data_IF_977674527125
#
_entry.id   IF_977674527125
#
_cell.length_a   1.000
_cell.length_b   1.000
_cell.length_c   1.000
_cell.angle_alpha   90.00
_cell.angle_beta   90.00
_cell.angle_gamma   90.00
#
_symmetry.space_group_name_H-M   'P 1'
#
loop_
_entity.id
_entity.type
_entity.pdbx_description
1 polymer ?
#
# COMPACT_ATOMS: atom_id res chain seq x y z
N UNK A 1 -8.99 45.07 -23.00
CA UNK A 1 -7.67 44.78 -23.35
C UNK A 1 -6.72 44.54 -21.93
N UNK A 2 -7.30 45.35 -20.69
CA UNK A 2 -6.53 45.03 -19.57
C UNK A 2 -6.60 43.96 -18.33
N UNK A 3 -8.11 43.56 -19.15
CA UNK A 3 -8.10 42.34 -17.92
C UNK A 3 -7.41 40.78 -18.93
N UNK A 4 -7.37 40.59 -19.40
CA UNK A 4 -6.30 39.56 -19.96
C UNK A 4 -5.43 39.22 -20.19
N UNK A 5 -4.57 40.30 -19.76
CA UNK A 5 -2.92 40.52 -19.49
C UNK A 5 -2.98 40.36 -18.23
N UNK A 6 -3.76 40.69 -17.08
CA UNK A 6 -3.88 39.72 -15.28
C UNK A 6 -4.27 38.49 -15.32
N UNK A 7 -4.76 37.71 -16.49
CA UNK A 7 -4.83 36.53 -16.69
C UNK A 7 -4.30 35.62 -16.82
N UNK A 8 -2.90 36.24 -17.91
CA UNK A 8 -2.07 35.04 -18.55
C UNK A 8 -0.85 35.54 -17.30
N UNK A 9 -0.90 36.35 -16.83
CA UNK A 9 0.43 36.70 -15.28
C UNK A 9 0.17 35.33 -14.21
N UNK A 10 -1.19 35.63 -13.96
CA UNK A 10 -1.11 34.15 -13.24
C UNK A 10 -0.98 32.83 -13.55
N UNK A 11 -1.20 32.74 -14.76
CA UNK A 11 -0.76 31.26 -15.56
C UNK A 11 0.44 30.95 -15.48
N UNK A 12 1.70 31.63 -15.67
CA UNK A 12 2.82 31.28 -15.46
C UNK A 12 3.34 31.38 -13.71
N UNK A 13 2.81 31.77 -12.92
CA UNK A 13 3.09 31.45 -11.57
C UNK A 13 2.78 30.19 -10.49
N UNK A 14 2.28 29.21 -11.67
CA UNK A 14 1.62 27.56 -11.19
C UNK A 14 2.49 26.48 -11.70
N UNK A 15 4.15 26.87 -12.16
CA UNK A 15 4.81 25.66 -13.31
C UNK A 15 5.84 26.06 -12.78
N UNK A 16 6.53 26.45 -11.61
CA UNK A 16 7.80 26.51 -10.98
C UNK A 16 7.76 25.27 -10.21
N UNK A 17 8.08 24.06 -11.03
CA UNK A 17 8.51 22.89 -9.93
C UNK A 17 10.11 23.29 -10.07
N UNK A 18 10.40 23.20 -8.93
CA UNK A 18 11.73 23.86 -8.95
C UNK A 18 12.42 22.64 -9.44
N UNK A 19 13.47 22.80 -10.66
CA UNK A 19 14.01 22.19 -11.00
C UNK A 19 14.69 21.39 -9.83
N UNK A 20 15.09 19.89 -9.26
CA UNK A 20 15.51 19.40 -8.16
C UNK A 20 17.14 19.66 -9.02
N UNK A 21 18.23 20.31 -8.33
CA UNK A 21 19.54 20.23 -8.64
C UNK A 21 19.88 18.69 -8.23
N UNK A 22 19.45 17.70 -9.02
CA UNK A 22 19.94 16.54 -8.84
C UNK A 22 21.00 16.48 -10.04
N UNK A 23 22.09 15.46 -9.45
CA UNK A 23 23.74 15.00 -10.46
C UNK A 23 23.23 15.08 -12.14
N UNK A 24 22.17 14.44 -12.37
CA UNK A 24 21.58 13.61 -13.28
C UNK A 24 20.88 14.36 -14.31
N UNK A 25 20.79 15.40 -14.10
CA UNK A 25 19.44 16.49 -14.79
C UNK A 25 20.36 17.25 -15.37
N UNK A 26 19.57 17.68 -16.63
CA UNK A 26 20.41 18.44 -17.68
C UNK A 26 20.54 19.54 -17.32
N UNK A 27 20.39 20.65 -16.27
CA UNK A 27 20.65 21.67 -15.55
C UNK A 27 20.54 21.07 -13.96
N UNK A 28 21.66 20.51 -13.78
CA UNK A 28 21.99 19.93 -12.71
C UNK A 28 22.24 20.89 -11.89
N UNK A 29 23.07 22.05 -12.23
CA UNK A 29 23.36 23.08 -10.83
C UNK A 29 22.11 24.14 -10.74
N UNK A 30 21.17 23.91 -11.49
CA UNK A 30 19.84 24.82 -11.49
C UNK A 30 20.08 26.31 -12.04
N UNK A 31 20.90 26.69 -12.91
CA UNK A 31 21.21 28.43 -13.02
C UNK A 31 20.78 28.35 -14.08
N UNK A 32 19.69 27.52 -15.20
CA UNK A 32 18.86 27.57 -16.14
C UNK A 32 19.60 27.48 -17.22
N UNK A 33 20.68 27.01 -17.53
CA UNK A 33 21.71 27.00 -18.74
C UNK A 33 21.99 25.49 -18.78
N UNK A 34 22.01 24.49 -19.96
CA UNK A 34 22.52 23.41 -19.81
C UNK A 34 24.32 23.21 -20.50
N UNK A 35 25.07 23.29 -19.66
CA UNK A 35 26.25 23.85 -20.07
C UNK A 35 27.55 22.29 -19.18
N UNK A 36 28.86 22.70 -19.76
CA UNK A 36 29.53 21.75 -20.00
C UNK A 36 29.99 21.48 -17.83
N UNK A 37 29.80 22.47 -16.89
CA UNK A 37 29.26 22.21 -15.48
C UNK A 37 28.30 20.95 -15.53
N UNK A 38 27.21 21.37 -15.84
CA UNK A 38 25.89 20.03 -15.82
C UNK A 38 26.47 18.86 -16.32
N UNK A 39 27.41 18.36 -17.35
CA UNK A 39 27.98 17.74 -17.92
C UNK A 39 29.05 16.76 -17.01
N UNK A 40 29.42 17.90 -16.78
CA UNK A 40 30.53 17.50 -15.35
C UNK A 40 30.11 16.84 -14.18
N UNK A 41 29.04 17.27 -13.62
CA UNK A 41 28.12 16.91 -12.51
C UNK A 41 27.14 15.31 -12.94
N UNK A 42 27.02 15.09 -14.25
CA UNK A 42 26.18 13.34 -14.77
C UNK A 42 27.71 12.93 -14.83
N UNK A 43 28.81 13.15 -14.85
CA UNK A 43 29.92 12.52 -15.47
C UNK A 43 30.51 11.82 -13.44
N UNK A 44 29.61 12.96 -12.76
CA UNK A 44 30.19 11.96 -11.40
C UNK A 44 29.58 11.23 -11.31
N UNK A 45 28.33 10.83 -11.52
CA UNK A 45 27.58 9.80 -11.38
C UNK A 45 26.99 8.85 -12.61
N UNK A 46 28.18 8.90 -13.46
CA UNK A 46 28.15 8.44 -14.52
C UNK A 46 28.02 6.67 -14.54
N UNK A 47 27.32 5.48 -14.67
CA UNK A 47 27.63 4.15 -14.61
C UNK A 47 27.45 3.77 -12.93
N UNK A 48 26.98 4.79 -11.69
CA UNK A 48 26.68 4.53 -10.95
C UNK A 48 25.08 4.09 -10.63
N UNK A 49 25.21 2.57 -9.83
CA UNK A 49 23.84 1.72 -9.65
C UNK A 49 22.84 2.78 -8.60
N UNK A 50 21.71 3.80 -8.97
CA UNK A 50 20.75 4.39 -8.33
C UNK A 50 19.60 3.75 -7.79
N UNK A 51 19.51 3.91 -6.79
CA UNK A 51 18.57 2.70 -5.68
C UNK A 51 19.17 2.32 -5.00
N UNK A 52 18.47 0.79 -4.41
CA UNK A 52 18.88 0.24 -3.22
C UNK A 52 19.92 -0.89 -3.97
N UNK A 53 21.18 -1.21 -3.54
CA UNK A 53 21.84 -2.13 -4.33
C UNK A 53 21.27 -3.60 -3.24
N UNK A 54 20.77 -4.24 -3.95
CA UNK A 54 19.97 -5.38 -4.21
C UNK A 54 21.05 -6.78 -3.54
N UNK A 55 22.34 -6.42 -4.32
CA UNK A 55 23.41 -8.09 -4.15
C UNK A 55 23.69 -8.24 -2.78
N UNK A 56 22.90 -7.05 -1.37
CA UNK A 56 23.53 -7.50 -0.02
C UNK A 56 22.79 -9.09 0.17
N UNK A 57 23.80 -9.53 1.22
CA UNK A 57 23.61 -11.03 2.24
C UNK A 57 21.90 -10.70 2.96
N UNK A 58 21.20 -11.59 2.48
CA UNK A 58 20.05 -11.86 3.55
C UNK A 58 20.21 -12.24 4.65
N UNK A 59 20.54 -11.30 5.59
CA UNK A 59 20.92 -11.72 7.08
C UNK A 59 20.05 -11.34 8.17
N UNK A 60 18.76 -10.42 7.79
CA UNK A 60 17.35 -9.82 8.28
C UNK A 60 16.67 -10.97 8.62
N UNK A 61 16.53 -11.49 9.68
CA UNK A 61 15.42 -12.38 10.06
C UNK A 61 14.59 -11.71 10.51
N UNK A 62 13.62 -11.31 10.02
CA UNK A 62 12.19 -10.80 10.31
C UNK A 62 11.71 -11.05 10.93
N UNK A 63 10.64 -10.07 11.48
CA UNK A 63 9.20 -10.73 12.58
C UNK A 63 8.75 -11.88 11.98
N UNK A 64 7.45 -12.58 12.58
CA UNK A 64 6.70 -13.50 12.30
C UNK A 64 5.46 -12.64 11.31
N UNK A 65 4.97 -11.42 11.07
CA UNK A 65 4.29 -10.29 10.28
C UNK A 65 5.43 -10.66 8.92
N UNK A 66 6.38 -10.21 8.99
CA UNK A 66 7.18 -10.06 8.18
C UNK A 66 7.38 -11.17 7.19
N UNK A 67 7.52 -12.34 7.92
CA UNK A 67 8.40 -13.70 7.17
C UNK A 67 6.84 -14.01 6.75
N UNK A 68 5.56 -13.98 7.06
CA UNK A 68 4.51 -14.84 6.73
C UNK A 68 4.17 -13.90 5.09
N UNK A 69 4.38 -12.46 5.19
CA UNK A 69 4.23 -11.75 4.02
C UNK A 69 5.39 -11.91 2.86
N UNK A 70 6.75 -12.06 3.25
CA UNK A 70 7.77 -12.81 2.69
C UNK A 70 7.38 -14.29 1.86
N UNK A 71 6.53 -15.34 2.72
CA UNK A 71 6.66 -16.48 2.60
C UNK A 71 5.69 -16.61 1.19
N UNK A 72 4.78 -15.57 1.81
CA UNK A 72 3.24 -15.57 0.74
C UNK A 72 3.67 -15.06 -0.96
N UNK A 73 4.20 -14.03 -0.86
CA UNK A 73 5.04 -13.43 -1.66
C UNK A 73 5.91 -14.39 -2.65
N UNK A 74 6.59 -14.85 -1.97
CA UNK A 74 7.90 -16.00 -2.81
C UNK A 74 7.16 -17.11 -2.96
N UNK A 75 6.31 -17.81 -2.36
CA UNK A 75 5.06 -18.90 -2.64
C UNK A 75 4.98 -19.81 -1.73
N UNK A 76 6.31 -19.66 -0.42
CA UNK A 76 6.51 -20.62 0.39
C UNK A 76 4.86 -20.73 1.72
N UNK A 77 4.46 -20.14 0.99
CA UNK A 77 3.05 -19.99 1.88
C UNK A 77 1.63 -19.67 0.66
N UNK A 78 0.80 -19.95 0.96
CA UNK A 78 -0.61 -19.47 0.50
C UNK A 78 -1.29 -19.09 1.47
N UNK A 79 -2.03 -18.16 1.04
CA UNK A 79 -3.26 -17.43 1.65
C UNK A 79 -4.14 -17.93 1.18
N UNK A 80 -4.76 -19.23 2.44
CA UNK A 80 -6.23 -19.77 2.09
C UNK A 80 -7.67 -19.15 2.56
N UNK A 81 -7.25 -18.05 3.43
CA UNK A 81 -8.33 -17.34 3.31
C UNK A 81 -8.27 -15.98 4.66
N UNK A 82 -8.77 -15.10 4.82
CA UNK A 82 -8.55 -13.58 5.70
C UNK A 82 -9.96 -13.64 6.15
N UNK A 83 -10.17 -13.73 7.70
CA UNK A 83 -11.16 -12.96 8.31
C UNK A 83 -11.05 -11.75 8.28
N UNK A 84 -12.25 -10.74 8.34
CA UNK A 84 -11.89 -9.42 8.82
C UNK A 84 -12.83 -8.93 9.17
N UNK A 85 -12.77 -8.01 10.28
CA UNK A 85 -13.51 -7.20 10.82
C UNK A 85 -12.97 -5.48 11.44
N UNK A 86 -14.56 -4.76 11.03
CA UNK A 86 -14.13 -3.52 11.32
C UNK A 86 -15.21 -2.75 12.30
N UNK A 87 -15.18 -1.76 12.97
CA UNK A 87 -16.09 -0.82 13.37
C UNK A 87 -15.10 0.48 12.97
N UNK A 88 -15.78 1.17 12.18
CA UNK A 88 -15.22 2.70 11.93
C UNK A 88 -16.68 3.85 12.27
N UNK A 89 -16.19 4.79 13.10
CA UNK A 89 -17.04 5.94 13.77
C UNK A 89 -16.25 6.95 12.75
N UNK A 90 -17.99 7.55 12.39
CA UNK A 90 -17.34 9.67 11.50
C UNK A 90 -18.53 10.40 11.46
N UNK A 91 -18.07 11.33 11.43
CA UNK A 91 -19.14 12.51 11.58
C UNK A 91 -18.72 13.60 10.53
N UNK A 92 -19.90 13.87 10.25
CA UNK A 92 -19.98 14.88 8.98
C UNK A 92 -21.09 16.48 9.28
N UNK A 93 -20.55 17.12 9.14
CA UNK A 93 -21.71 18.27 8.75
C UNK A 93 -22.76 18.64 7.74
N UNK A 94 -24.24 18.29 8.18
CA UNK A 94 -25.08 18.31 7.18
C UNK A 94 -25.74 19.16 7.02
N UNK A 95 -26.88 19.81 5.72
CA UNK A 95 -27.79 20.56 5.96
C UNK A 95 -28.84 19.82 5.62
N UNK A 96 -29.76 19.82 6.78
CA UNK A 96 -30.88 19.15 7.03
C UNK A 96 -32.00 20.09 6.42
N UNK A 97 -33.22 20.09 5.68
CA UNK A 97 -34.24 20.78 5.54
C UNK A 97 -34.77 21.87 6.51
N UNK A 98 -34.89 21.43 7.44
CA UNK A 98 -35.57 22.57 8.53
C UNK A 98 -34.26 22.62 9.56
N UNK A 99 -32.96 22.89 9.23
CA UNK A 99 -31.97 23.46 10.10
C UNK A 99 -31.58 24.31 8.68
N UNK A 100 -31.88 25.74 9.31
CA UNK A 100 -30.52 27.00 8.13
C UNK A 100 -29.41 26.55 8.52
N UNK A 101 -28.85 26.10 9.88
CA UNK A 101 -27.19 25.54 9.81
C UNK A 101 -26.92 24.68 9.93
N UNK A 102 -25.69 24.47 9.49
CA UNK A 102 -25.27 22.80 9.24
C UNK A 102 -25.47 22.14 10.60
N UNK A 103 -25.91 20.75 10.27
CA UNK A 103 -25.95 19.61 11.77
C UNK A 103 -24.81 18.88 11.75
N UNK A 104 -24.21 18.53 13.07
CA UNK A 104 -23.14 17.29 12.96
C UNK A 104 -23.94 16.25 12.99
N UNK A 105 -23.61 15.33 12.04
CA UNK A 105 -24.46 13.64 12.27
C UNK A 105 -22.68 13.02 11.87
N UNK A 106 -23.37 11.73 12.77
CA UNK A 106 -22.86 11.13 13.58
C UNK A 106 -22.91 9.01 12.48
N UNK A 107 -22.15 8.36 12.12
CA UNK A 107 -22.19 7.42 11.46
C UNK A 107 -21.45 6.69 12.30
N UNK A 108 -21.88 4.73 12.37
CA UNK A 108 -20.72 3.90 12.38
C UNK A 108 -21.43 2.67 12.01
N UNK A 109 -20.39 2.66 10.99
CA UNK A 109 -20.37 1.32 10.14
C UNK A 109 -19.58 0.50 10.67
N UNK A 110 -20.15 -0.76 10.71
CA UNK A 110 -19.79 -2.41 11.79
C UNK A 110 -19.87 -3.29 10.38
N UNK A 111 -18.75 -3.97 10.15
CA UNK A 111 -18.95 -4.54 9.16
C UNK A 111 -17.68 -5.85 9.35
N UNK A 112 -17.85 -7.21 8.99
CA UNK A 112 -17.24 -8.48 8.82
C UNK A 112 -17.13 -9.17 7.60
N UNK A 113 -16.39 -10.19 7.66
CA UNK A 113 -16.33 -10.96 6.27
C UNK A 113 -15.13 -11.92 6.59
N UNK A 114 -15.44 -12.55 5.43
CA UNK A 114 -14.14 -13.70 5.06
C UNK A 114 -14.06 -13.90 3.74
N UNK A 115 -12.77 -13.36 3.12
CA UNK A 115 -11.92 -13.37 1.76
C UNK A 115 -11.65 -14.70 2.01
N UNK A 116 -11.75 -15.67 0.58
CA UNK A 116 -11.97 -16.76 0.93
C UNK A 116 -10.61 -17.60 -0.70
N UNK A 117 -10.94 -16.21 -1.96
CA UNK A 117 -10.06 -16.54 -2.63
C UNK A 117 -8.77 -15.69 -2.81
N UNK A 118 -7.40 -15.86 -2.83
CA UNK A 118 -6.39 -15.30 -2.69
C UNK A 118 -5.72 -15.20 -4.28
N UNK A 119 -4.39 -15.37 -5.04
CA UNK A 119 -4.05 -15.11 -6.29
C UNK A 119 -2.93 -14.81 -6.21
N UNK A 120 -1.66 -15.52 -6.26
CA UNK A 120 0.12 -15.04 -6.27
C UNK A 120 0.40 -14.52 -7.81
N UNK A 121 0.27 -13.13 -7.80
CA UNK A 121 0.67 -12.62 -9.52
C UNK A 121 1.93 -12.30 -9.55
N UNK A 122 2.81 -13.01 -10.61
CA UNK A 122 4.06 -11.77 -10.71
C UNK A 122 4.17 -11.06 -11.89
N UNK A 123 4.00 -10.12 -11.84
CA UNK A 123 4.18 -8.85 -13.26
C UNK A 123 5.36 -8.99 -13.94
N UNK A 124 5.12 -8.85 -15.63
CA UNK A 124 6.55 -8.77 -16.10
C UNK A 124 7.91 -7.52 -15.51
N UNK A 125 7.55 -6.94 -14.95
CA UNK A 125 8.12 -6.00 -14.22
C UNK A 125 9.15 -6.33 -13.29
N UNK A 126 8.80 -7.87 -12.47
CA UNK A 126 9.17 -8.13 -11.49
C UNK A 126 8.29 -7.80 -10.09
N UNK A 127 7.29 -7.23 -10.27
CA UNK A 127 6.53 -6.82 -9.23
C UNK A 127 5.45 -8.30 -8.12
N UNK A 128 5.64 -8.72 -7.35
CA UNK A 128 4.95 -9.67 -7.05
C UNK A 128 3.88 -9.03 -6.08
N UNK A 129 2.77 -9.64 -6.33
CA UNK A 129 1.22 -9.71 -5.33
C UNK A 129 1.10 -10.68 -5.07
N UNK A 130 0.08 -10.76 -3.78
CA UNK A 130 -0.82 -11.63 -3.37
C UNK A 130 -1.84 -11.11 -3.49
N UNK A 131 -2.89 -10.84 -4.04
CA UNK A 131 -3.50 -10.01 -4.50
C UNK A 131 -5.34 -11.30 -4.52
N UNK A 132 -6.54 -10.38 -3.47
CA UNK A 132 -7.79 -10.76 -3.11
C UNK A 132 -8.44 -10.24 -3.97
N UNK A 133 -10.08 -10.50 -4.04
CA UNK A 133 -11.43 -9.75 -4.27
C UNK A 133 -12.72 -10.46 -4.34
N UNK A 134 -13.72 -10.28 -3.92
CA UNK A 134 -14.95 -10.70 -4.19
C UNK A 134 -15.80 -10.01 -2.91
N UNK A 135 -17.33 -10.74 -3.66
CA UNK A 135 -18.54 -10.14 -3.21
C UNK A 135 -18.50 -10.39 -1.72
N UNK A 136 -18.81 -9.61 -0.80
CA UNK A 136 -19.68 -9.68 0.62
C UNK A 136 -20.34 -8.87 0.55
N UNK A 137 -21.92 -9.38 0.67
CA UNK A 137 -22.73 -8.89 1.27
C UNK A 137 -23.32 -7.39 0.24
N UNK A 138 -22.81 -8.06 -0.99
CA UNK A 138 -23.38 -6.83 -1.95
C UNK A 138 -22.38 -6.14 -2.62
N UNK A 139 -21.18 -6.48 -1.69
CA UNK A 139 -19.95 -4.92 -1.56
C UNK A 139 -18.67 -5.73 -1.39
N UNK A 140 -17.92 -5.11 -3.35
CA UNK A 140 -16.29 -5.49 -2.86
C UNK A 140 -15.93 -4.92 -2.12
N UNK A 141 -14.98 -6.24 -1.37
CA UNK A 141 -13.72 -6.39 -0.67
C UNK A 141 -13.02 -6.99 -1.39
N UNK A 142 -11.50 -6.56 -1.17
CA UNK A 142 -10.13 -7.26 -1.40
C UNK A 142 -9.05 -6.43 -0.21
N UNK A 143 -7.96 -7.75 -0.30
CA UNK A 143 -6.72 -7.39 0.96
C UNK A 143 -5.67 -8.00 0.00
N UNK A 144 -4.76 -7.12 -0.15
CA UNK A 144 -3.20 -7.35 -1.05
C UNK A 144 -2.21 -7.35 -0.44
N UNK A 145 -0.96 -8.07 -0.41
CA UNK A 145 -0.29 -7.78 -0.03
C UNK A 145 0.98 -7.74 -1.29
N UNK A 146 1.59 -6.68 -1.65
CA UNK A 146 2.56 -6.57 -2.29
C UNK A 146 4.28 -6.16 -2.23
N UNK A 147 5.32 -6.36 -3.44
CA UNK A 147 6.41 -6.24 -3.59
C UNK A 147 6.76 -5.19 -4.40
N UNK A 148 7.59 -4.15 -4.56
CA UNK A 148 8.07 -3.71 -5.75
C UNK A 148 9.51 -3.51 -5.56
N UNK A 149 10.03 -4.87 -6.16
CA UNK A 149 11.87 -5.27 -6.39
C UNK A 149 12.61 -3.65 -7.18
N UNK A 150 12.21 -2.62 -7.94
CA UNK A 150 12.68 -1.25 -8.28
C UNK A 150 13.15 -0.64 -6.59
N UNK A 151 12.06 -0.88 -5.81
CA UNK A 151 12.63 -0.07 -4.68
C UNK A 151 13.04 -0.36 -3.56
N UNK A 152 12.49 -1.90 -3.44
CA UNK A 152 12.67 -2.95 -1.96
C UNK A 152 11.78 -2.44 -1.11
N UNK A 153 10.25 -2.25 -1.30
CA UNK A 153 9.51 -2.06 -0.61
C UNK A 153 8.03 -2.79 -0.88
N UNK A 154 7.44 -2.85 0.28
CA UNK A 154 6.17 -3.43 0.31
C UNK A 154 5.07 -2.51 0.59
N UNK A 155 3.89 -2.72 0.55
CA UNK A 155 2.63 -2.77 0.62
C UNK A 155 1.03 -3.75 1.02
N UNK A 156 0.60 -3.35 1.67
CA UNK A 156 -0.89 -3.78 2.12
C UNK A 156 -1.95 -2.79 1.94
N UNK A 157 -2.87 -3.46 1.49
CA UNK A 157 -3.92 -2.37 1.06
C UNK A 157 -5.30 -3.82 1.52
N UNK A 158 -6.10 -3.08 2.07
CA UNK A 158 -7.36 -3.50 2.16
C UNK A 158 -8.59 -2.31 1.92
N UNK A 159 -9.37 -2.76 1.24
CA UNK A 159 -10.83 -1.81 0.98
C UNK A 159 -11.86 -2.91 0.65
N UNK A 160 -13.00 -2.33 1.52
CA UNK A 160 -14.37 -2.64 1.22
C UNK A 160 -15.38 -1.48 0.77
N UNK A 161 -16.15 -1.53 -0.20
CA UNK A 161 -16.77 -0.50 -1.25
C UNK A 161 -18.22 -0.54 -0.31
N UNK A 162 -18.88 -1.00 0.69
CA UNK A 162 -19.63 -0.82 1.67
C UNK A 162 -19.25 0.30 2.32
N UNK A 163 -17.80 0.52 2.90
CA UNK A 163 -17.16 2.11 3.64
C UNK A 163 -17.60 3.38 2.94
N UNK A 164 -17.81 3.51 1.23
CA UNK A 164 -18.11 4.42 0.55
C UNK A 164 -19.86 4.67 0.45
N UNK A 165 -20.63 2.97 0.38
CA UNK A 165 -21.89 3.27 0.15
C UNK A 165 -22.55 3.14 1.53
N UNK A 166 -22.67 2.95 2.43
CA UNK A 166 -23.17 2.93 3.66
C UNK A 166 -22.42 4.30 4.62
N UNK A 167 -22.10 4.70 4.35
CA UNK A 167 -21.54 6.14 4.84
C UNK A 167 -20.82 7.39 4.02
N UNK A 168 -21.98 7.46 2.78
CA UNK A 168 -21.84 8.62 2.17
C UNK A 168 -22.46 9.92 2.85
N UNK A 169 -22.55 11.19 3.75
CA UNK A 169 -21.27 11.66 3.02
C UNK A 169 -20.14 11.55 4.22
N UNK A 170 -20.13 10.71 4.50
CA UNK A 170 -18.81 10.58 5.75
C UNK A 170 -17.69 9.72 5.12
N UNK A 171 -16.34 10.09 5.79
CA UNK A 171 -15.35 9.37 5.04
C UNK A 171 -14.46 10.18 4.14
N UNK A 172 -14.82 11.09 3.79
CA UNK A 172 -14.22 12.02 2.62
C UNK A 172 -14.56 11.39 1.10
N UNK A 173 -15.33 10.12 1.05
CA UNK A 173 -15.19 9.41 -0.20
C UNK A 173 -14.54 8.58 -0.44
N UNK A 174 -13.59 8.29 0.93
CA UNK A 174 -12.75 6.95 0.93
C UNK A 174 -13.25 5.59 1.55
N UNK A 175 -12.62 4.59 0.48
CA UNK A 175 -13.44 3.43 0.03
C UNK A 175 -12.52 1.92 0.70
N UNK A 176 -11.56 2.27 1.09
CA UNK A 176 -10.20 1.78 1.01
C UNK A 176 -8.95 2.05 2.07
N UNK A 177 -8.26 1.40 2.47
CA UNK A 177 -6.84 1.72 3.38
C UNK A 177 -5.69 0.92 2.34
N UNK A 178 -4.87 1.84 1.82
CA UNK A 178 -3.70 1.78 1.59
C UNK A 178 -2.44 2.43 2.04
N UNK A 179 -1.53 1.76 2.29
CA UNK A 179 -0.01 1.63 3.06
C UNK A 179 0.41 2.09 1.50
N UNK A 180 0.96 3.56 0.78
CA UNK A 180 1.28 3.77 -0.79
C UNK A 180 2.76 2.85 -0.43
N UNK A 181 3.47 2.94 0.49
CA UNK A 181 4.74 2.13 0.35
C UNK A 181 5.63 1.65 1.84
N UNK A 182 5.72 0.94 2.26
CA UNK A 182 6.55 0.64 3.73
C UNK A 182 8.02 -0.08 3.18
N UNK A 183 9.52 0.32 3.72
CA UNK A 183 10.69 -0.23 3.74
C UNK A 183 10.66 -1.12 4.98
N UNK A 184 11.22 -2.47 4.57
CA UNK A 184 11.16 -3.10 6.54
C UNK A 184 12.73 -2.57 6.62
N UNK A 185 12.69 -2.74 8.27
CA UNK A 185 11.53 -3.48 9.13
C UNK A 185 10.51 -2.74 9.31
N UNK A 186 9.33 -3.36 9.28
CA UNK A 186 8.38 -3.11 9.83
C UNK A 186 8.51 -2.06 10.80
N UNK A 187 7.08 -1.64 11.36
CA UNK A 187 7.20 -0.73 12.70
C UNK A 187 6.80 -1.37 13.81
N UNK A 188 7.74 -1.55 14.87
CA UNK A 188 7.67 -2.60 16.06
C UNK A 188 5.94 -2.43 16.67
N UNK A 189 5.19 -1.55 16.00
CA UNK A 189 3.42 -2.03 16.43
C UNK A 189 2.65 -2.56 15.27
N UNK A 190 3.65 -3.41 14.76
CA UNK A 190 2.65 -4.12 13.75
C UNK A 190 3.12 -5.42 13.76
N UNK A 191 2.47 -6.19 14.07
CA UNK A 191 2.94 -7.45 14.39
C UNK A 191 1.56 -8.71 14.47
N UNK A 192 2.05 -9.94 14.31
CA UNK A 192 0.86 -10.93 13.83
C UNK A 192 1.08 -12.07 15.26
N UNK A 193 0.12 -12.21 15.72
CA UNK A 193 -0.19 -13.32 17.12
C UNK A 193 -1.10 -14.00 17.07
N UNK A 194 -1.51 -15.03 17.82
CA UNK A 194 -2.56 -16.02 17.75
C UNK A 194 -4.15 -14.90 17.44
N UNK A 195 -4.30 -13.45 17.53
CA UNK A 195 -5.13 -13.02 17.11
C UNK A 195 -5.71 -12.41 15.82
N UNK A 196 -4.64 -12.33 15.17
CA UNK A 196 -4.33 -11.67 13.91
C UNK A 196 -3.63 -10.74 13.80
N UNK A 197 -3.12 -9.96 12.29
CA UNK A 197 -2.34 -9.08 12.07
C UNK A 197 -2.70 -7.52 12.68
N UNK A 198 -2.00 -7.10 13.52
CA UNK A 198 -1.70 -6.19 14.49
C UNK A 198 -1.61 -4.74 13.92
N UNK A 199 -2.01 -3.63 13.74
CA UNK A 199 -0.88 -2.08 13.06
C UNK A 199 -2.20 -1.36 13.87
N UNK A 200 -1.48 -0.07 13.75
CA UNK A 200 -2.61 0.79 14.87
C UNK A 200 -2.85 1.70 13.36
N UNK A 201 -4.18 2.51 13.42
CA UNK A 201 -4.68 3.30 12.38
C UNK A 201 -3.45 3.97 12.02
N UNK A 202 -3.56 3.84 10.32
CA UNK A 202 -1.95 5.00 9.82
C UNK A 202 -2.17 6.34 9.70
N UNK A 203 -1.55 7.07 9.71
CA UNK A 203 -2.19 8.95 10.10
C UNK A 203 -2.30 8.91 8.38
N UNK A 204 -3.37 9.50 8.49
CA UNK A 204 -4.29 10.01 6.82
C UNK A 204 -4.82 8.94 6.01
N UNK A 205 -5.22 7.68 6.45
CA UNK A 205 -6.22 6.64 6.61
C UNK A 205 -7.69 7.11 7.90
N UNK A 206 -8.64 6.76 7.29
CA UNK A 206 -9.76 6.20 8.37
C UNK A 206 -9.63 6.81 9.49
N UNK A 207 -9.20 8.04 9.80
CA UNK A 207 -8.05 7.74 10.88
C UNK A 207 -7.98 8.67 12.52
N UNK A 208 -10.01 7.91 12.43
CA UNK A 208 -11.06 8.99 13.13
C UNK A 208 -11.33 7.60 13.77
N UNK A 209 -11.46 6.62 14.20
CA UNK A 209 -12.12 5.53 15.29
C UNK A 209 -12.53 4.51 14.62
N UNK A 210 -11.52 3.53 14.23
CA UNK A 210 -12.25 2.56 13.87
C UNK A 210 -10.87 0.99 14.37
N UNK A 211 -11.75 0.20 14.96
CA UNK A 211 -11.04 -0.74 15.56
C UNK A 211 -11.16 -2.27 13.97
N UNK A 212 -9.82 -2.57 13.77
CA UNK A 212 -9.84 -3.18 12.67
C UNK A 212 -8.84 -4.66 13.44
N UNK A 213 -9.74 -5.75 12.83
CA UNK A 213 -9.26 -7.36 13.40
C UNK A 213 -8.89 -7.90 11.78
N UNK A 214 -7.98 -8.54 11.35
CA UNK A 214 -7.22 -9.56 10.47
C UNK A 214 -6.98 -10.91 10.72
N UNK A 215 -7.35 -11.65 10.20
CA UNK A 215 -7.11 -12.97 11.11
C UNK A 215 -6.50 -13.81 9.99
N UNK A 216 -5.70 -14.22 9.30
CA UNK A 216 -4.94 -14.81 8.18
C UNK A 216 -4.91 -16.20 8.13
N UNK A 217 -5.54 -17.12 7.41
CA UNK A 217 -5.28 -18.83 7.49
C UNK A 217 -3.89 -19.26 6.07
N UNK A 218 -3.14 -19.90 6.06
CA UNK A 218 -2.15 -19.73 5.12
C UNK A 218 -2.30 -21.36 5.60
N UNK A 219 -1.65 -21.60 3.96
CA UNK A 219 -0.83 -23.47 3.96
C UNK A 219 0.08 -23.07 3.61
N UNK A 220 1.33 -24.09 4.23
CA UNK A 220 2.60 -24.53 3.47
C UNK A 220 2.50 -25.57 2.65
N UNK A 221 2.75 -25.48 1.49
CA UNK A 221 2.66 -26.48 0.32
C UNK A 221 3.29 -27.59 1.22
N UNK A 222 2.73 -29.38 0.41
CA UNK A 222 2.92 -29.94 0.83
C UNK A 222 4.43 -30.69 0.76
N UNK A 223 5.26 -30.80 1.73
CA UNK A 223 6.70 -31.64 1.24
C UNK A 223 6.31 -32.80 0.00
N UNK A 224 7.13 -32.62 -0.76
CA UNK A 224 7.13 -33.81 -2.03
C UNK A 224 8.19 -34.37 -1.01
N UNK A 225 7.63 -35.37 0.11
CA UNK A 225 7.76 -36.75 0.26
C UNK A 225 7.78 -37.55 -0.19
N UNK A 226 8.23 -37.70 -1.30
CA UNK A 226 8.29 -39.23 -2.12
C UNK A 226 9.02 -39.87 -1.25
N UNK A 227 8.33 -40.92 0.15
CA UNK A 227 8.79 -41.97 0.77
C UNK A 227 9.09 -42.70 -0.84
N UNK A 228 10.42 -42.82 -1.19
CA UNK A 228 11.60 -44.02 -1.80
C UNK A 228 11.68 -45.38 -1.61
N UNK A 229 10.74 -45.46 -0.68
CA UNK A 229 10.56 -46.86 -0.06
C UNK A 229 11.29 -47.59 -1.03
N UNK A 230 12.42 -47.60 -0.88
CA UNK A 230 13.74 -48.59 -1.31
C UNK A 230 13.11 -49.53 -1.04
N UNK A 231 12.61 -50.80 -2.03
CA UNK A 231 12.46 -52.10 -1.85
C UNK A 231 13.98 -52.81 -1.73
N UNK A 232 14.61 -52.49 -0.30
CA UNK A 232 15.62 -53.51 -0.42
C UNK A 232 14.58 -55.05 0.31
N UNK A 233 15.02 -56.01 -0.63
CA UNK A 233 15.16 -57.15 -0.21
C UNK A 233 15.24 -58.31 -1.00
N UNK A 234 16.41 -59.07 -0.95
CA UNK A 234 16.79 -60.41 -1.40
C UNK A 234 16.05 -61.10 -2.34
#
# INVERSE_FOLDING_TARGET
MRTLIFTLLFLVMGGSYAQTSQPWQPDANGDGLINAGDMLAFLTVFNTQWGPDMTVACDYQGTELETLMADLLTGDATMDSLYFAYSIYDSAEVFMPDCPEPVMVYNLVERSGTIASFERVTFPDGRLTVTSGEEIDGHYVFFDVRYNPEFGVYSIEFGDAAIVAEAAPFFDGLWHYANDHIGLPLPSSWYLDELGIHFPAYEGTLNQYGDFQFVPFWSTPASDDSDDAGDSDE
#
